data_IF_487121838734
#
_entry.id   IF_487121838734
#
_cell.length_a   1.000
_cell.length_b   1.000
_cell.length_c   1.000
_cell.angle_alpha   90.00
_cell.angle_beta   90.00
_cell.angle_gamma   90.00
#
_symmetry.space_group_name_H-M   'P 1'
#
loop_
_entity.id
_entity.type
_entity.pdbx_description
1 polymer ?
#
# COMPACT_ATOMS: atom_id res chain seq x y z
N UNK A 1 9.30 -14.98 -9.89
CA UNK A 1 8.30 -13.92 -9.82
C UNK A 1 8.38 -13.81 -8.04
N UNK A 2 9.28 -12.01 -8.00
CA UNK A 2 9.35 -11.90 -6.20
C UNK A 2 7.90 -10.63 -6.36
N UNK A 3 6.67 -11.46 -5.78
CA UNK A 3 5.55 -10.50 -5.33
C UNK A 3 5.20 -10.61 -4.28
N UNK A 4 5.75 -10.09 -2.92
CA UNK A 4 5.49 -11.14 -2.02
C UNK A 4 5.46 -9.38 -0.49
N UNK A 5 5.17 -8.35 -1.40
CA UNK A 5 5.19 -6.92 -0.66
C UNK A 5 5.87 -6.05 0.11
N UNK A 6 5.86 -6.06 1.45
CA UNK A 6 7.06 -6.17 1.94
C UNK A 6 8.16 -7.16 2.40
N UNK A 7 7.58 -8.55 2.49
CA UNK A 7 8.38 -9.43 2.62
C UNK A 7 9.81 -9.82 1.12
N UNK A 8 9.24 -8.62 0.45
CA UNK A 8 9.90 -9.42 -0.68
C UNK A 8 11.64 -9.20 -0.72
N UNK A 9 11.79 -7.76 0.16
CA UNK A 9 12.82 -7.36 0.86
C UNK A 9 13.91 -8.55 1.65
N UNK A 10 13.35 -9.41 2.13
CA UNK A 10 14.16 -10.37 2.82
C UNK A 10 14.39 -11.54 1.52
N UNK A 11 13.47 -12.08 0.96
CA UNK A 11 13.08 -13.07 0.23
C UNK A 11 14.36 -12.43 -1.25
N UNK A 12 14.56 -10.90 -1.58
CA UNK A 12 15.16 -11.02 -2.28
C UNK A 12 17.01 -10.84 -1.66
N UNK A 13 17.05 -10.43 -0.51
CA UNK A 13 18.41 -10.90 0.54
C UNK A 13 18.70 -12.02 0.17
N UNK A 14 17.65 -13.05 0.38
CA UNK A 14 18.67 -14.68 -0.03
C UNK A 14 18.81 -14.63 -1.20
N UNK A 15 19.00 -13.90 -2.30
CA UNK A 15 19.77 -14.12 -3.42
C UNK A 15 20.55 -12.75 -3.76
N UNK A 16 21.05 -12.24 -2.54
CA UNK A 16 22.00 -11.02 -2.56
C UNK A 16 21.33 -9.73 -3.46
N UNK A 17 19.89 -9.52 -3.41
CA UNK A 17 19.71 -8.95 -4.14
C UNK A 17 18.75 -7.75 -2.69
N UNK A 18 19.37 -5.96 -3.03
CA UNK A 18 18.55 -5.49 -2.12
C UNK A 18 17.85 -4.57 -2.63
N UNK A 19 17.03 -3.98 -1.75
CA UNK A 19 15.59 -3.37 -2.68
C UNK A 19 15.99 -2.00 -1.40
N UNK A 20 15.90 -0.75 -2.03
CA UNK A 20 15.77 0.33 -1.12
C UNK A 20 14.54 0.68 -0.36
N UNK A 21 13.70 -0.39 0.10
CA UNK A 21 12.53 -0.13 0.61
C UNK A 21 12.44 -0.49 2.07
N UNK A 22 11.55 0.78 2.95
CA UNK A 22 11.11 0.40 4.01
C UNK A 22 9.62 0.19 4.07
N UNK A 23 9.13 -0.07 5.40
CA UNK A 23 7.80 -0.53 5.42
C UNK A 23 7.07 0.69 6.49
N UNK A 24 6.04 1.02 6.11
CA UNK A 24 4.55 2.08 6.85
C UNK A 24 3.72 1.59 7.48
N UNK A 25 3.13 1.62 8.75
CA UNK A 25 2.02 1.18 9.38
C UNK A 25 1.08 1.67 8.49
N UNK A 26 0.26 1.38 7.85
CA UNK A 26 -1.57 1.60 7.92
C UNK A 26 -2.43 1.36 8.79
N UNK A 27 -3.21 1.90 8.80
CA UNK A 27 -4.43 2.31 10.01
C UNK A 27 -5.72 2.41 9.45
N UNK A 28 -6.64 1.42 9.32
CA UNK A 28 -7.87 1.66 9.27
C UNK A 28 -8.93 1.88 9.94
N UNK A 29 -10.25 1.98 9.85
CA UNK A 29 -11.48 1.91 10.85
C UNK A 29 -12.21 1.83 9.84
N UNK A 30 -13.71 1.36 10.15
CA UNK A 30 -14.77 0.68 9.17
C UNK A 30 -16.05 1.10 9.95
N UNK A 31 -17.09 2.41 9.73
CA UNK A 31 -18.61 2.19 10.43
C UNK A 31 -19.43 1.50 10.32
N UNK A 32 -20.37 1.56 10.84
CA UNK A 32 -21.93 1.02 10.60
C UNK A 32 -22.50 1.65 9.55
N UNK A 33 -23.48 1.02 9.09
CA UNK A 33 -24.04 1.72 8.04
C UNK A 33 -24.63 3.11 8.12
N UNK A 34 -24.25 4.09 6.95
CA UNK A 34 -25.17 5.42 7.05
C UNK A 34 -25.55 5.53 5.96
N UNK A 35 -26.38 6.20 5.78
CA UNK A 35 -27.14 7.11 4.18
C UNK A 35 -26.24 7.49 3.72
N UNK A 36 -26.87 7.43 2.14
CA UNK A 36 -25.87 7.41 1.09
C UNK A 36 -25.42 8.77 1.22
N UNK A 37 -23.84 9.22 1.06
CA UNK A 37 -23.16 10.66 0.96
C UNK A 37 -22.34 10.67 -0.42
N UNK A 38 -21.87 9.37 -0.99
CA UNK A 38 -21.11 9.56 -2.36
C UNK A 38 -20.68 8.25 -2.76
N UNK A 39 -20.50 8.11 -4.15
CA UNK A 39 -19.57 6.98 -4.49
C UNK A 39 -18.14 7.07 -4.70
N UNK A 40 -17.14 8.06 -4.40
CA UNK A 40 -16.31 8.52 -5.08
C UNK A 40 -14.98 7.69 -3.86
N UNK A 41 -14.03 7.27 -4.34
CA UNK A 41 -12.87 7.06 -3.33
C UNK A 41 -12.40 8.90 -3.16
N UNK A 42 -12.24 9.13 -1.55
CA UNK A 42 -11.24 10.35 -1.70
C UNK A 42 -10.57 10.03 -0.64
N UNK A 43 -9.29 11.50 -1.22
CA UNK A 43 -8.36 12.02 -0.05
C UNK A 43 -8.28 13.15 0.13
N UNK A 44 -7.28 13.23 1.22
CA UNK A 44 -7.04 14.84 1.61
C UNK A 44 -5.41 15.44 1.09
N UNK A 45 -4.87 16.33 0.81
CA UNK A 45 -4.25 17.16 0.72
C UNK A 45 -3.18 17.81 2.27
N UNK A 46 -4.20 17.67 2.98
CA UNK A 46 -3.82 18.46 4.43
C UNK A 46 -3.70 17.51 5.27
N UNK A 47 -4.43 16.16 5.12
CA UNK A 47 -4.58 15.17 6.40
C UNK A 47 -3.92 13.76 6.12
N UNK A 48 -3.31 12.93 6.64
CA UNK A 48 -3.38 11.44 6.41
C UNK A 48 -4.55 11.33 6.52
N UNK A 49 -5.36 11.03 5.07
CA UNK A 49 -6.64 10.49 5.55
C UNK A 49 -7.17 10.24 4.36
N UNK A 50 -7.93 9.12 4.10
CA UNK A 50 -8.57 8.77 2.61
C UNK A 50 -10.02 7.98 3.17
N UNK A 51 -10.45 7.22 2.02
CA UNK A 51 -11.52 6.41 2.09
C UNK A 51 -12.63 6.79 1.53
N UNK A 52 -13.90 5.44 1.46
CA UNK A 52 -15.43 6.01 0.58
C UNK A 52 -15.98 5.26 0.90
N UNK A 53 -17.19 5.30 0.92
CA UNK A 53 -18.41 4.58 1.02
C UNK A 53 -18.94 3.39 0.66
N UNK A 54 -18.66 2.25 1.01
CA UNK A 54 -19.55 0.96 0.79
C UNK A 54 -20.81 1.22 -0.10
N UNK A 55 -21.01 -0.04 -0.64
CA UNK A 55 -22.65 0.38 -1.54
C UNK A 55 -23.37 -0.27 -0.12
N UNK A 56 -22.92 -0.67 0.83
CA UNK A 56 -24.13 -1.12 2.08
C UNK A 56 -23.81 -0.18 3.34
N UNK A 57 -23.29 0.87 2.81
CA UNK A 57 -23.59 2.21 3.39
C UNK A 57 -21.94 2.76 4.10
N UNK A 58 -21.47 1.68 4.36
CA UNK A 58 -20.34 1.90 5.88
C UNK A 58 -19.49 2.35 5.18
N UNK A 59 -18.74 3.73 5.79
CA UNK A 59 -17.58 4.00 5.64
C UNK A 59 -16.32 3.41 5.94
N UNK A 60 -15.45 3.46 5.47
CA UNK A 60 -13.86 2.80 5.36
C UNK A 60 -12.88 4.07 4.94
N UNK A 61 -12.56 4.19 6.08
CA UNK A 61 -11.09 5.66 5.79
C UNK A 61 -9.64 5.18 6.50
N UNK A 62 -9.02 5.22 6.01
CA UNK A 62 -7.51 5.00 6.49
C UNK A 62 -6.75 6.45 6.61
N UNK A 63 -5.50 5.90 7.00
CA UNK A 63 -4.95 7.31 7.87
C UNK A 63 -3.34 6.34 8.16
N UNK A 64 -2.96 7.78 9.32
CA UNK A 64 -2.07 7.26 10.42
C UNK A 64 -2.38 7.92 11.31
N UNK A 65 -1.96 7.35 12.57
CA UNK A 65 -1.59 7.84 13.89
C UNK A 65 -0.41 8.82 13.65
N UNK A 66 0.47 8.40 13.22
CA UNK A 66 1.98 8.44 13.59
C UNK A 66 2.85 7.64 14.45
N UNK A 67 1.84 6.56 15.31
CA UNK A 67 2.58 5.79 16.04
C UNK A 67 2.53 4.25 15.55
N UNK A 68 3.65 3.21 15.77
CA UNK A 68 3.66 2.41 14.71
C UNK A 68 3.65 1.55 15.70
N UNK A 69 2.81 1.05 16.09
CA UNK A 69 2.15 -0.08 17.19
C UNK A 69 2.12 -1.27 16.34
N UNK A 70 3.23 -1.90 17.70
CA UNK A 70 3.31 -3.58 16.90
C UNK A 70 3.45 -4.47 18.40
N UNK A 71 2.75 -5.67 18.02
CA UNK A 71 2.55 -7.03 18.74
C UNK A 71 4.30 -7.21 19.14
N UNK A 72 5.05 -7.00 20.45
CA UNK A 72 5.90 -7.43 20.87
C UNK A 72 6.29 -8.73 21.13
N UNK A 73 5.57 -9.84 20.47
CA UNK A 73 6.10 -10.97 20.49
C UNK A 73 6.34 -11.34 18.89
N UNK A 74 5.84 -11.08 18.02
CA UNK A 74 5.90 -11.53 16.69
C UNK A 74 5.94 -10.06 15.81
N UNK A 75 6.03 -8.85 16.09
CA UNK A 75 6.14 -7.78 15.40
C UNK A 75 5.04 -7.42 14.74
N UNK A 76 3.89 -8.28 14.52
CA UNK A 76 2.78 -7.87 14.01
C UNK A 76 2.50 -6.37 14.16
N UNK A 77 2.04 -5.69 12.97
CA UNK A 77 1.18 -4.39 13.27
C UNK A 77 -0.39 -4.42 13.91
N UNK A 78 -0.29 -3.69 14.83
CA UNK A 78 -1.70 -3.25 15.74
C UNK A 78 -2.25 -2.00 16.07
N UNK A 79 -3.50 -2.10 15.81
CA UNK A 79 -4.27 -0.38 15.86
C UNK A 79 -3.78 0.28 17.60
N UNK A 80 -3.18 0.96 18.06
CA UNK A 80 -3.19 1.95 19.08
C UNK A 80 -4.53 2.17 19.81
N UNK A 81 -4.40 2.84 20.76
CA UNK A 81 -5.70 3.29 21.50
C UNK A 81 -5.74 4.77 20.84
N UNK A 82 -5.07 5.33 19.92
CA UNK A 82 -5.13 6.65 19.06
C UNK A 82 -5.22 6.61 18.38
N UNK A 83 -5.41 4.97 17.25
CA UNK A 83 -5.40 5.29 15.79
C UNK A 83 -6.85 5.61 15.22
N UNK A 84 -8.12 5.38 16.21
CA UNK A 84 -9.67 5.54 15.85
C UNK A 84 -9.77 7.25 16.24
N UNK A 85 -9.30 7.76 17.34
CA UNK A 85 -9.65 9.01 17.64
C UNK A 85 -8.44 9.95 16.51
N UNK A 86 -7.25 9.28 16.11
CA UNK A 86 -6.77 10.31 14.75
C UNK A 86 -7.68 10.48 13.55
N UNK A 87 -7.82 8.89 13.25
CA UNK A 87 -8.49 8.85 11.95
C UNK A 87 -10.18 9.86 11.86
N UNK A 88 -10.82 9.69 13.01
CA UNK A 88 -12.04 10.70 13.31
C UNK A 88 -11.93 12.06 13.11
N UNK A 89 -10.39 12.22 14.19
CA UNK A 89 -10.23 14.04 13.47
C UNK A 89 -10.04 14.09 12.29
N UNK A 90 -9.75 13.51 11.00
CA UNK A 90 -10.02 13.76 9.94
C UNK A 90 -11.45 13.34 9.51
N UNK A 91 -12.37 12.41 10.18
CA UNK A 91 -13.68 12.48 9.57
C UNK A 91 -14.32 13.91 10.10
N UNK A 92 -14.68 14.28 11.40
CA UNK A 92 -14.79 15.00 11.81
C UNK A 92 -14.62 16.88 11.05
N UNK A 93 -13.56 17.15 10.58
CA UNK A 93 -13.06 17.79 9.59
C UNK A 93 -13.89 18.09 8.27
N UNK A 94 -14.23 16.81 7.33
CA UNK A 94 -14.38 16.92 6.44
C UNK A 94 -15.90 16.49 6.19
N UNK A 95 -16.35 15.46 7.10
CA UNK A 95 -17.75 15.16 7.14
C UNK A 95 -18.50 15.00 8.75
N UNK A 96 -18.85 16.26 8.86
CA UNK A 96 -19.06 16.52 10.51
C UNK A 96 -20.81 16.33 10.56
N UNK A 97 -20.96 15.55 9.57
CA UNK A 97 -22.82 14.59 9.82
C UNK A 97 -22.39 13.38 10.01
N UNK A 98 -21.26 12.75 9.68
CA UNK A 98 -20.85 11.11 10.39
C UNK A 98 -19.92 11.66 11.87
N UNK A 99 -20.57 12.16 13.34
CA UNK A 99 -19.81 12.64 14.03
C UNK A 99 -21.07 11.82 15.21
N UNK A 100 -22.05 10.66 14.87
CA UNK A 100 -22.66 9.77 15.37
C UNK A 100 -22.25 8.51 14.89
N UNK A 101 -21.80 8.24 13.92
CA UNK A 101 -21.59 7.06 13.10
C UNK A 101 -20.47 6.32 13.98
N UNK A 102 -21.11 5.04 14.31
CA UNK A 102 -20.32 4.35 15.15
C UNK A 102 -19.41 3.54 14.60
N UNK A 103 -18.24 3.07 14.96
CA UNK A 103 -16.61 2.70 14.50
C UNK A 103 -17.45 1.06 15.16
N UNK A 104 -17.34 0.30 13.90
CA UNK A 104 -17.24 -1.27 13.77
C UNK A 104 -15.93 -2.06 14.12
N UNK A 105 -15.01 -1.40 13.48
CA UNK A 105 -13.49 -1.61 13.34
C UNK A 105 -12.36 -1.04 13.15
N UNK A 106 -11.18 -1.33 13.74
CA UNK A 106 -10.25 -0.23 13.01
C UNK A 106 -9.36 -1.68 12.65
N UNK A 107 -8.64 -1.88 12.11
CA UNK A 107 -6.93 -2.38 11.72
C UNK A 107 -5.66 -1.92 11.55
N UNK A 108 -4.93 -2.65 11.57
CA UNK A 108 -3.23 -2.32 10.59
C UNK A 108 -2.78 -3.01 9.62
N UNK A 109 -2.07 -2.64 9.12
CA UNK A 109 -1.17 -3.19 8.63
C UNK A 109 0.09 -2.56 7.68
N UNK A 110 1.24 -3.55 7.47
CA UNK A 110 2.41 -3.30 6.85
C UNK A 110 2.08 -2.81 5.05
N UNK A 111 2.82 -1.72 4.83
CA UNK A 111 2.45 -1.50 3.08
C UNK A 111 3.95 -1.07 3.28
N UNK A 112 4.25 -1.50 1.54
CA UNK A 112 6.26 -1.35 1.45
C UNK A 112 6.01 0.51 0.84
N UNK A 113 7.27 0.81 1.00
CA UNK A 113 7.72 1.82 0.61
C UNK A 113 9.06 2.07 -0.02
N UNK A 114 8.94 2.33 -1.25
CA UNK A 114 10.26 2.39 -2.15
C UNK A 114 10.71 4.12 -1.72
N UNK A 115 12.16 4.13 -1.45
CA UNK A 115 12.74 4.93 -1.50
C UNK A 115 12.27 6.42 -2.28
N UNK A 116 11.93 5.98 -3.47
CA UNK A 116 11.50 7.09 -5.05
C UNK A 116 9.83 6.75 -4.50
N UNK A 117 9.31 6.24 -4.08
CA UNK A 117 7.72 6.54 -4.42
C UNK A 117 7.46 5.28 -5.26
N UNK A 118 7.94 5.11 -6.24
CA UNK A 118 8.22 4.17 -7.60
C UNK A 118 8.13 2.53 -7.75
N UNK A 119 6.93 1.81 -7.67
CA UNK A 119 7.08 0.29 -7.43
C UNK A 119 8.88 -0.25 -8.77
N UNK A 120 9.18 -1.46 -8.15
CA UNK A 120 9.85 -2.35 -9.07
C UNK A 120 9.32 -3.11 -9.84
N UNK A 121 9.54 -3.14 -11.17
CA UNK A 121 8.96 -4.17 -12.10
C UNK A 121 10.04 -4.64 -13.20
N UNK A 122 10.10 -6.12 -13.65
CA UNK A 122 10.86 -6.64 -14.40
C UNK A 122 12.09 -7.35 -13.83
N UNK A 123 12.77 -7.67 -14.64
CA UNK A 123 13.92 -8.94 -14.70
C UNK A 123 14.83 -8.05 -13.67
N UNK A 124 15.81 -9.15 -12.89
CA UNK A 124 16.76 -8.51 -12.06
C UNK A 124 17.99 -9.44 -13.08
N UNK A 125 18.99 -8.27 -13.81
CA UNK A 125 20.32 -8.68 -14.42
C UNK A 125 20.95 -9.45 -13.87
N UNK A 126 21.26 -9.63 -12.47
CA UNK A 126 22.39 -10.08 -11.72
C UNK A 126 21.64 -11.75 -11.22
N UNK A 127 19.96 -12.12 -11.15
CA UNK A 127 19.93 -13.09 -11.38
C UNK A 127 18.66 -13.73 -12.42
N UNK A 128 19.31 -14.19 -13.53
CA UNK A 128 18.90 -14.94 -14.82
C UNK A 128 17.59 -15.42 -13.98
N UNK A 129 16.25 -15.16 -14.78
CA UNK A 129 14.96 -15.81 -14.35
C UNK A 129 14.40 -14.86 -13.22
N UNK A 130 14.96 -14.29 -12.76
CA UNK A 130 13.95 -13.30 -11.51
C UNK A 130 13.41 -12.12 -12.54
N UNK A 131 11.79 -12.07 -11.64
CA UNK A 131 10.98 -10.80 -12.38
C UNK A 131 11.14 -10.65 -10.75
N UNK A 132 10.78 -8.93 -10.50
CA UNK A 132 10.21 -8.31 -9.67
C UNK A 132 8.47 -7.73 -10.00
N UNK A 133 8.01 -8.06 -9.16
CA UNK A 133 6.76 -6.95 -8.54
C UNK A 133 6.12 -6.56 -7.52
N UNK A 134 6.91 -4.95 -6.76
CA UNK A 134 7.39 -5.15 -5.63
C UNK A 134 7.47 -3.44 -5.52
N UNK A 135 6.97 -2.85 -3.82
CA UNK A 135 7.38 -1.65 -3.64
C UNK A 135 6.04 -0.86 -4.46
N UNK A 136 4.94 -1.31 -4.41
CA UNK A 136 3.54 -0.40 -5.14
C UNK A 136 3.33 0.71 -4.05
N UNK A 137 4.06 1.10 -2.88
CA UNK A 137 3.78 2.31 -2.49
C UNK A 137 2.16 2.28 -1.61
N UNK A 138 1.45 1.59 -1.74
CA UNK A 138 -0.23 1.87 -1.44
C UNK A 138 -0.92 1.35 -2.81
N UNK A 139 -0.38 1.58 -3.86
CA UNK A 139 -1.17 1.84 -4.97
C UNK A 139 -1.69 0.54 -5.77
N UNK A 140 -0.78 -0.34 -5.39
CA UNK A 140 -0.98 -2.05 -5.84
C UNK A 140 -1.90 -2.41 -6.12
N UNK A 141 -2.90 -2.35 -5.40
CA UNK A 141 -4.19 -2.68 -5.54
C UNK A 141 -5.17 -2.19 -7.07
N UNK A 142 -5.04 -1.16 -6.86
CA UNK A 142 -5.75 -0.31 -8.10
C UNK A 142 -4.81 -0.96 -9.30
N UNK A 143 -3.77 -1.06 -9.60
CA UNK A 143 -3.03 -1.82 -11.17
C UNK A 143 -2.48 -2.89 -11.07
N UNK A 144 -2.90 -3.66 -10.10
CA UNK A 144 -2.56 -5.10 -9.92
C UNK A 144 -3.08 -5.81 -11.09
N UNK A 145 -4.21 -5.13 -11.88
CA UNK A 145 -4.50 -6.16 -12.96
C UNK A 145 -3.47 -5.89 -14.32
N UNK A 146 -3.29 -4.66 -14.50
CA UNK A 146 -2.52 -4.44 -16.09
C UNK A 146 -1.04 -4.94 -15.50
N UNK A 147 -0.53 -4.91 -14.27
CA UNK A 147 0.83 -5.09 -14.12
C UNK A 147 1.40 -6.78 -14.24
N UNK A 148 -0.48 -7.47 -14.17
CA UNK A 148 0.00 -9.23 -14.38
C UNK A 148 -0.29 -9.62 -15.18
N UNK A 149 -0.98 -8.49 -16.36
CA UNK A 149 -0.69 -8.86 -17.85
C UNK A 149 0.98 -8.64 -17.87
N UNK A 150 1.29 -7.81 -17.95
CA UNK A 150 2.73 -6.88 -18.24
C UNK A 150 3.55 -7.80 -17.81
N UNK A 151 3.29 -8.48 -16.65
CA UNK A 151 4.54 -9.48 -16.35
C UNK A 151 4.22 -10.85 -17.04
N UNK A 152 3.17 -11.55 -17.38
CA UNK A 152 2.95 -12.05 -17.98
C UNK A 152 3.35 -12.32 -19.83
N UNK A 153 3.49 -11.10 -20.20
CA UNK A 153 3.88 -10.63 -21.32
C UNK A 153 5.57 -11.03 -21.40
N UNK A 154 6.22 -10.26 -20.35
CA UNK A 154 7.66 -10.23 -20.24
C UNK A 154 7.85 -11.49 -19.71
N UNK A 155 7.42 -12.39 -19.66
CA UNK A 155 8.05 -13.81 -18.94
C UNK A 155 7.82 -14.57 -20.23
N UNK A 156 6.74 -14.82 -20.48
CA UNK A 156 5.95 -15.32 -22.05
C UNK A 156 7.28 -15.02 -23.36
N UNK A 157 6.74 -13.58 -23.52
CA UNK A 157 7.06 -12.79 -24.76
C UNK A 157 8.33 -12.13 -24.71
N UNK A 158 9.17 -11.77 -23.57
CA UNK A 158 10.06 -11.25 -23.17
C UNK A 158 10.26 -9.58 -23.42
N UNK A 159 8.94 -9.18 -23.64
CA UNK A 159 8.34 -7.96 -24.05
C UNK A 159 7.07 -7.44 -23.17
N UNK A 160 7.08 -6.00 -22.55
CA UNK A 160 6.21 -5.55 -22.08
C UNK A 160 5.25 -5.00 -23.32
N UNK A 161 4.24 -4.74 -23.18
CA UNK A 161 2.97 -3.77 -24.19
C UNK A 161 3.25 -1.83 -23.87
N UNK A 162 3.38 -1.89 -22.47
CA UNK A 162 4.26 -0.61 -22.07
C UNK A 162 5.47 -0.48 -21.42
N UNK A 163 5.94 0.85 -21.82
CA UNK A 163 7.54 0.67 -21.37
C UNK A 163 7.03 0.76 -19.86
N UNK A 164 8.25 0.19 -19.12
CA UNK A 164 8.04 -0.01 -17.61
C UNK A 164 9.67 0.11 -17.61
N UNK A 165 10.38 0.83 -18.52
CA UNK A 165 12.10 1.34 -18.40
C UNK A 165 12.16 2.02 -17.02
N UNK A 166 11.43 2.91 -16.58
CA UNK A 166 11.69 3.59 -15.31
C UNK A 166 11.33 2.88 -14.01
N UNK A 167 10.39 1.87 -13.81
CA UNK A 167 10.63 1.10 -12.73
C UNK A 167 11.52 0.13 -12.37
N UNK A 168 12.47 -0.26 -13.51
CA UNK A 168 13.65 -1.28 -13.05
C UNK A 168 14.35 -1.26 -12.11
N UNK A 169 14.82 -2.41 -11.75
CA UNK A 169 15.57 -2.34 -10.25
C UNK A 169 16.59 -1.74 -10.55
N UNK A 170 17.34 -1.51 -11.45
CA UNK A 170 18.61 -1.39 -11.74
C UNK A 170 18.63 0.39 -11.65
N UNK A 171 17.26 1.08 -11.52
CA UNK A 171 17.61 2.46 -11.27
C UNK A 171 17.88 3.25 -10.55
N UNK A 172 18.40 1.69 -9.31
CA UNK A 172 19.40 2.19 -8.13
C UNK A 172 20.59 2.12 -7.72
N UNK A 173 20.55 1.67 -8.69
CA UNK A 173 22.45 1.34 -8.92
C UNK A 173 23.11 2.66 -9.16
N UNK A 174 24.32 2.99 -8.30
CA UNK A 174 24.65 3.79 -8.78
C UNK A 174 25.51 3.96 -10.43
N UNK A 175 25.36 4.96 -11.04
CA UNK A 175 26.04 5.05 -12.64
C UNK A 175 27.52 5.35 -12.10
N UNK A 176 28.02 4.13 -12.44
CA UNK A 176 29.47 3.59 -12.71
C UNK A 176 29.75 4.78 -13.82
#
# INVERSE_FOLDING_TARGET
VVAAGYESKEILGTVGIDVPMSRVLIEALVTEAEPHMFDQMLGTAEADFYGHQTKHGSFVFGGSSGYEAVNKDNGTPICSSITAPCICRGIMKYFPDLADAKIVRTWAGWADQMKDGVPVLGNVSEVPGLVLATGFCGHGFGIAPAIGHELADLIVDGKTSIDINALRYDRFKAKI
#
